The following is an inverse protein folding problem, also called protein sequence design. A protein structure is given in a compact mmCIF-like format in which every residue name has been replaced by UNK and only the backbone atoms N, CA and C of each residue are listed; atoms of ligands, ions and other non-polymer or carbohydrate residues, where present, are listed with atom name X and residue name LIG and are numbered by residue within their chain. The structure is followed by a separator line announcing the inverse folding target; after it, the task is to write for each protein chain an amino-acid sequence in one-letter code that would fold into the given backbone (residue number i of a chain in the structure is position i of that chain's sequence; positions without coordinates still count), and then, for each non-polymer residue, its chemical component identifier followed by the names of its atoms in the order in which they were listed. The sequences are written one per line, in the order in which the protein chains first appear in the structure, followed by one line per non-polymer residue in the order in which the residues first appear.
data_IF_384210998123
#
_entry.id   IF_384210998123
#
_cell.length_a   1.000
_cell.length_b   1.000
_cell.length_c   1.000
_cell.angle_alpha   90.00
_cell.angle_beta   90.00
_cell.angle_gamma   90.00
#
_symmetry.space_group_name_H-M   'P 1'
#
loop_
_entity.id
_entity.type
_entity.pdbx_description
1 polymer ?
#
# COMPACT_ATOMS: atom_id res chain seq x y z
N UNK A 1 7.85 7.66 12.99
CA UNK A 1 8.34 6.87 11.90
C UNK A 1 7.98 7.18 10.48
N UNK A 2 6.64 7.12 9.96
CA UNK A 2 6.13 7.81 9.34
C UNK A 2 6.50 9.36 8.66
N UNK A 3 6.38 10.09 9.92
CA UNK A 3 6.88 11.57 9.66
C UNK A 3 7.48 11.85 9.29
N UNK A 4 8.80 11.06 9.63
CA UNK A 4 10.32 11.32 9.14
C UNK A 4 10.95 10.71 8.09
N UNK A 5 9.80 9.98 7.65
CA UNK A 5 9.60 9.28 5.75
C UNK A 5 9.44 10.99 4.83
N UNK A 6 10.65 10.63 4.08
CA UNK A 6 10.01 11.76 2.42
C UNK A 6 8.63 10.94 1.77
N UNK A 7 8.41 12.39 1.23
CA UNK A 7 7.15 12.06 0.19
C UNK A 7 6.77 10.84 -0.68
N UNK A 8 8.32 10.67 -1.55
CA UNK A 8 8.48 9.89 -2.29
C UNK A 8 8.59 8.43 -1.85
N UNK A 9 8.91 7.97 -0.10
CA UNK A 9 8.81 6.87 0.34
C UNK A 9 7.36 6.24 0.60
N UNK A 10 6.56 7.04 0.90
CA UNK A 10 5.50 6.81 0.93
C UNK A 10 4.94 6.71 -0.46
N UNK A 11 4.77 7.00 -1.53
CA UNK A 11 4.85 6.62 -2.63
C UNK A 11 5.23 5.44 -3.06
N UNK A 12 6.71 5.10 -3.01
CA UNK A 12 6.61 3.75 -2.81
C UNK A 12 6.24 2.54 -2.47
N UNK A 13 6.51 2.80 -0.63
CA UNK A 13 5.47 1.89 0.40
C UNK A 13 3.82 1.54 -0.64
N UNK A 14 3.23 2.36 -1.12
CA UNK A 14 1.75 2.52 -2.18
C UNK A 14 2.17 1.40 -3.34
N UNK A 15 2.96 2.09 -4.28
CA UNK A 15 3.23 1.15 -5.22
C UNK A 15 4.27 0.08 -4.98
N UNK A 16 4.92 -0.53 -4.28
CA UNK A 16 4.88 -1.58 -3.81
C UNK A 16 3.81 -2.81 -3.36
N UNK A 17 2.56 -1.98 -2.26
CA UNK A 17 1.70 -2.86 -2.37
C UNK A 17 0.42 -2.93 -3.91
N UNK A 18 0.56 -1.89 -4.04
CA UNK A 18 -0.08 -2.16 -5.58
C UNK A 18 0.52 -3.12 -6.46
N UNK A 19 1.55 -3.46 -6.45
CA UNK A 19 2.10 -4.64 -7.19
C UNK A 19 2.23 -5.93 -6.39
N UNK A 20 1.97 -5.97 -5.44
CA UNK A 20 1.55 -7.20 -4.67
C UNK A 20 0.38 -7.14 -4.99
N UNK A 21 -0.72 -6.78 -4.51
CA UNK A 21 -2.22 -7.09 -4.75
C UNK A 21 -2.40 -7.43 -6.41
N UNK A 22 -2.06 -6.81 -7.28
CA UNK A 22 -1.98 -7.30 -8.69
C UNK A 22 -1.36 -8.75 -9.05
N UNK A 23 -0.54 -9.12 -8.32
CA UNK A 23 0.10 -10.65 -8.43
C UNK A 23 -0.70 -11.21 -7.36
N UNK A 24 -1.58 -11.14 -6.68
CA UNK A 24 -2.53 -11.79 -6.00
C UNK A 24 -3.66 -11.82 -6.79
N UNK A 25 -4.35 -10.98 -7.46
CA UNK A 25 -5.40 -11.27 -8.63
C UNK A 25 -4.69 -11.71 -9.60
N UNK A 26 -3.78 -11.66 -10.15
CA UNK A 26 -3.21 -12.10 -11.11
C UNK A 26 -3.11 -14.34 -11.52
N UNK A 27 -2.59 -14.59 -9.84
CA UNK A 27 -2.66 -15.63 -9.36
C UNK A 27 -4.25 -15.94 -9.06
N UNK A 28 -5.08 -15.76 -9.65
CA UNK A 28 -6.44 -16.29 -9.12
C UNK A 28 -7.12 -16.45 -8.27
N UNK A 29 -6.70 -15.23 -6.84
CA UNK A 29 -6.81 -15.94 -5.25
C UNK A 29 -6.19 -17.16 -4.94
N UNK A 30 -5.12 -17.59 -5.35
CA UNK A 30 -5.08 -18.63 -5.10
C UNK A 30 -3.72 -18.58 -4.02
N UNK A 31 -3.78 -17.38 -3.05
CA UNK A 31 -3.77 -17.03 -1.82
C UNK A 31 -4.15 -18.01 -0.79
N UNK A 32 -3.13 -18.95 -0.54
CA UNK A 32 -4.05 -19.47 0.66
C UNK A 32 -4.22 -19.08 2.00
N UNK A 33 -3.14 -17.94 2.14
CA UNK A 33 -2.90 -17.60 3.63
C UNK A 33 -2.48 -16.13 3.49
N UNK A 34 -3.17 -14.66 2.97
CA UNK A 34 -2.87 -13.39 2.53
C UNK A 34 -3.41 -12.57 3.38
N UNK A 35 -3.64 -11.95 4.05
CA UNK A 35 -3.76 -10.76 4.64
C UNK A 35 -4.83 -10.38 3.31
N UNK A 36 -6.11 -9.81 3.83
CA UNK A 36 -7.33 -9.70 2.66
C UNK A 36 -6.65 -8.41 1.83
N UNK A 37 -7.26 -8.47 0.54
CA UNK A 37 -6.88 -7.90 -0.14
C UNK A 37 -7.55 -6.26 0.22
N UNK A 38 -8.51 -6.39 0.82
CA UNK A 38 -9.00 -4.78 1.39
C UNK A 38 -8.35 -4.50 2.36
N UNK A 39 -7.78 -5.55 3.44
CA UNK A 39 -6.64 -4.86 4.43
C UNK A 39 -5.34 -3.53 3.42
N UNK A 40 -4.71 -4.34 2.23
CA UNK A 40 -3.53 -3.50 1.83
C UNK A 40 -4.34 -2.54 1.08
N UNK A 41 -5.88 -2.37 0.69
CA UNK A 41 -6.33 -1.01 0.22
C UNK A 41 -6.50 -0.11 1.26
N UNK A 42 -6.53 -0.68 2.52
CA UNK A 42 -6.99 0.36 3.60
C UNK A 42 -5.22 0.52 4.04
N UNK A 43 -4.34 -0.13 3.81
CA UNK A 43 -2.75 0.59 4.57
C UNK A 43 -2.57 1.40 3.11
N UNK A 44 -2.69 1.46 1.96
CA UNK A 44 -2.53 2.32 0.48
C UNK A 44 -2.94 3.38 1.12
N UNK A 45 -4.48 3.54 1.14
CA UNK A 45 -5.04 4.85 1.42
C UNK A 45 -4.56 5.68 2.47
N UNK A 46 -4.02 5.14 4.18
CA UNK A 46 -3.12 5.43 4.63
C UNK A 46 -2.44 5.79 4.08
N UNK A 47 -1.42 5.26 3.44
CA UNK A 47 0.03 5.89 3.39
C UNK A 47 -0.16 7.18 2.44
N UNK A 48 -1.19 7.22 1.45
CA UNK A 48 -1.64 8.39 0.54
C UNK A 48 -2.10 9.70 1.27
N UNK A 49 -3.32 9.61 2.73
CA UNK A 49 -3.31 10.41 3.66
C UNK A 49 -2.11 10.89 4.27
N UNK A 50 -0.62 10.26 4.61
CA UNK A 50 -0.15 10.37 5.61
C UNK A 50 1.11 11.18 3.94
N UNK A 51 0.88 11.34 2.94
CA UNK A 51 1.54 12.04 1.86
C UNK A 51 1.51 13.09 2.18
N UNK A 52 -0.21 13.13 1.65
CA UNK A 52 -1.50 14.42 1.44
C UNK A 52 -1.12 15.65 2.89
N UNK A 53 -0.96 14.80 4.05
CA UNK A 53 -0.60 15.65 5.38
C UNK A 53 0.97 16.25 4.91
N UNK A 54 1.82 15.50 4.74
CA UNK A 54 3.15 16.09 4.54
C UNK A 54 3.63 16.86 3.68
N UNK A 55 2.80 17.24 2.26
CA UNK A 55 2.83 18.02 1.46
C UNK A 55 2.31 19.48 1.74
N UNK A 56 1.31 19.46 2.66
CA UNK A 56 0.68 20.53 3.27
C UNK A 56 2.06 21.40 4.43
#
# INVERSE_FOLDING_TARGET
AWRDMRGSSLTDLILQKLLRVKQIEDNDRSTLISEGIDANYLDMLNYAVFALIKLN
#
